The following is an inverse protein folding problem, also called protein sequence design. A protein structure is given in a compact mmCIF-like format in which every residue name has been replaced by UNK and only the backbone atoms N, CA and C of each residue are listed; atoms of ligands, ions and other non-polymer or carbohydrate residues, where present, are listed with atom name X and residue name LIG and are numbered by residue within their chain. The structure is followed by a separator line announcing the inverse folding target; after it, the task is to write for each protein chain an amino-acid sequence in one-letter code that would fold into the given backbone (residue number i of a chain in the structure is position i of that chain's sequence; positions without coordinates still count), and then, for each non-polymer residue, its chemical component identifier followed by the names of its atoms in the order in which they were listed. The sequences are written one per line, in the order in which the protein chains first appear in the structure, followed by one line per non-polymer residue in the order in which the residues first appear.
data_IF_937281297837
#
_entry.id   IF_937281297837
#
_cell.length_a   1.000
_cell.length_b   1.000
_cell.length_c   1.000
_cell.angle_alpha   90.00
_cell.angle_beta   90.00
_cell.angle_gamma   90.00
#
_symmetry.space_group_name_H-M   'P 1'
#
loop_
_entity.id
_entity.type
_entity.pdbx_description
1 polymer ?
#
# COMPACT_ATOMS: atom_id res chain seq x y z
N UNK A 1 0.05 -18.10 -20.82
CA UNK A 1 -0.72 -16.61 -20.98
C UNK A 1 0.25 -15.83 -20.43
N UNK A 2 0.49 -14.82 -21.39
CA UNK A 2 1.84 -13.59 -21.32
C UNK A 2 0.56 -12.23 -21.56
N UNK A 3 0.06 -11.43 -20.49
CA UNK A 3 -0.51 -10.55 -20.54
C UNK A 3 0.36 -9.31 -20.96
N UNK A 4 0.21 -8.83 -22.50
CA UNK A 4 1.00 -7.79 -22.93
C UNK A 4 1.21 -6.72 -21.35
N UNK A 5 2.43 -5.97 -21.52
CA UNK A 5 3.12 -5.07 -20.53
C UNK A 5 2.06 -4.00 -20.57
N UNK A 6 1.54 -3.40 -21.56
CA UNK A 6 0.84 -2.35 -21.88
C UNK A 6 -0.42 -2.10 -21.55
N UNK A 7 -1.08 -3.28 -20.96
CA UNK A 7 -2.28 -3.16 -20.22
C UNK A 7 -2.15 -2.82 -18.66
N UNK A 8 -2.67 -1.96 -18.12
CA UNK A 8 -2.98 -1.37 -16.70
C UNK A 8 -3.03 -2.28 -16.19
N UNK A 9 -2.62 -2.94 -14.78
CA UNK A 9 -2.84 -3.76 -13.86
C UNK A 9 -2.59 -3.28 -12.52
N UNK A 10 -4.27 -3.28 -11.44
CA UNK A 10 -4.21 -2.85 -10.52
C UNK A 10 -4.47 -4.48 -9.72
N UNK A 11 -3.51 -4.26 -8.49
CA UNK A 11 -3.64 -5.92 -7.61
C UNK A 11 -4.52 -5.32 -6.54
N UNK A 12 -5.36 -6.32 -6.25
CA UNK A 12 -5.91 -5.78 -4.80
C UNK A 12 -5.86 -6.86 -3.67
N UNK A 13 -5.63 -6.57 -2.69
CA UNK A 13 -5.13 -7.12 -1.10
C UNK A 13 -6.19 -6.67 -0.11
N UNK A 14 -6.91 -7.44 0.50
CA UNK A 14 -7.65 -7.27 1.41
C UNK A 14 -6.45 -7.33 3.01
N UNK A 15 -5.26 -7.43 2.87
CA UNK A 15 -4.34 -7.49 3.85
C UNK A 15 -4.01 -6.29 3.64
N UNK A 16 -4.58 -5.40 4.91
CA UNK A 16 -4.06 -3.92 5.06
C UNK A 16 -2.38 -3.87 5.47
N UNK A 17 -1.69 -5.31 6.33
CA UNK A 17 -0.38 -5.08 6.76
C UNK A 17 0.48 -5.33 5.53
N UNK A 18 -0.20 -6.24 4.76
CA UNK A 18 0.54 -6.57 3.65
C UNK A 18 0.89 -5.57 2.06
N UNK A 19 -0.18 -4.47 2.27
CA UNK A 19 -0.13 -3.21 1.60
C UNK A 19 0.58 -2.49 2.28
N UNK A 20 0.47 -2.18 3.74
CA UNK A 20 1.43 -1.20 4.47
C UNK A 20 3.32 -1.86 4.06
N UNK A 21 3.35 -2.99 4.37
CA UNK A 21 4.68 -3.51 3.74
C UNK A 21 5.03 -3.24 2.43
N UNK A 22 4.29 -2.87 1.12
CA UNK A 22 4.74 -2.69 -0.49
C UNK A 22 4.99 -1.40 0.28
N UNK A 23 4.13 -0.39 0.73
CA UNK A 23 3.96 1.06 0.53
C UNK A 23 5.32 1.45 1.42
N UNK A 24 5.32 0.71 2.19
CA UNK A 24 7.03 1.15 3.07
C UNK A 24 7.77 0.99 2.57
N UNK A 25 8.72 2.11 2.37
CA UNK A 25 10.26 2.03 2.10
C UNK A 25 11.20 1.60 2.98
N UNK A 26 10.53 1.55 4.15
CA UNK A 26 11.69 1.49 5.79
C UNK A 26 11.41 0.56 6.51
N UNK A 27 11.19 -0.51 6.44
CA UNK A 27 10.85 -1.73 7.98
C UNK A 27 11.71 -2.89 7.24
N UNK A 28 12.16 -2.73 8.96
CA UNK A 28 13.03 -4.54 8.90
C UNK A 28 12.17 -5.34 9.13
N UNK A 29 11.84 -6.09 8.07
CA UNK A 29 11.12 -7.10 8.35
C UNK A 29 11.78 -8.56 8.28
N UNK A 30 11.23 -9.79 8.75
CA UNK A 30 11.73 -10.74 8.75
C UNK A 30 11.95 -11.46 7.52
N UNK A 31 13.60 -11.82 7.10
CA UNK A 31 13.85 -12.32 5.96
C UNK A 31 12.98 -12.99 4.74
N UNK A 32 12.32 -14.18 5.27
CA UNK A 32 10.91 -14.52 4.57
C UNK A 32 10.04 -13.41 3.67
N UNK A 33 9.41 -12.64 4.33
CA UNK A 33 8.56 -11.42 4.17
C UNK A 33 9.52 -10.49 3.56
N UNK A 34 10.72 -9.93 3.60
CA UNK A 34 11.04 -8.91 2.66
C UNK A 34 11.58 -9.89 1.04
N UNK A 35 12.39 -10.90 1.24
CA UNK A 35 12.29 -12.01 0.11
C UNK A 35 10.96 -11.94 -0.56
N UNK A 36 9.66 -11.83 -0.34
CA UNK A 36 8.66 -12.00 -0.79
C UNK A 36 8.52 -10.53 -1.57
N UNK A 37 8.13 -9.49 -0.47
CA UNK A 37 8.45 -7.85 -1.19
C UNK A 37 9.13 -8.11 -2.21
N UNK A 38 10.57 -8.20 -2.28
CA UNK A 38 11.53 -7.81 -3.21
C UNK A 38 11.15 -8.80 -4.91
N UNK A 39 10.87 -9.69 -4.74
CA UNK A 39 9.93 -10.45 -5.43
C UNK A 39 8.51 -9.57 -6.06
N UNK A 40 7.94 -8.91 -5.41
CA UNK A 40 6.87 -7.97 -5.78
C UNK A 40 7.25 -6.94 -6.45
N UNK A 41 8.63 -6.39 -6.01
CA UNK A 41 8.82 -5.27 -6.03
C UNK A 41 9.70 -5.30 -7.58
N UNK A 42 10.70 -6.38 -7.71
CA UNK A 42 10.57 -6.84 -8.95
C UNK A 42 9.72 -6.59 -10.66
N UNK A 43 8.45 -7.01 -9.73
CA UNK A 43 7.23 -7.26 -10.79
C UNK A 43 6.89 -5.92 -11.69
N UNK A 44 6.45 -6.17 -12.95
CA UNK A 44 5.99 -4.95 -13.52
C UNK A 44 4.41 -4.11 -12.81
N UNK A 45 4.36 -4.53 -11.90
CA UNK A 45 3.07 -4.42 -11.30
C UNK A 45 3.51 -3.20 -10.60
N UNK A 46 3.00 -1.92 -10.33
CA UNK A 46 3.06 -0.37 -9.66
C UNK A 46 1.93 -0.73 -9.03
N UNK A 47 0.35 -1.30 -9.03
CA UNK A 47 -0.49 -0.43 -8.87
C UNK A 47 -1.12 -1.58 -7.57
N UNK A 48 -1.38 -1.09 -6.15
CA UNK A 48 -1.49 -1.71 -5.38
C UNK A 48 -3.03 -0.75 -4.84
N UNK A 49 -3.80 -2.02 -4.31
CA UNK A 49 -5.43 -1.32 -3.41
C UNK A 49 -5.82 -2.38 -2.84
N UNK A 50 -6.59 -1.58 -1.58
CA UNK A 50 -7.51 -2.28 -0.56
C UNK A 50 -8.55 -2.85 -0.95
N UNK A 51 -9.31 -3.99 -1.23
CA UNK A 51 -10.81 -4.78 -1.38
C UNK A 51 -11.06 -5.25 0.12
N UNK A 52 -12.26 -4.34 1.19
CA UNK A 52 -12.92 -5.72 1.92
C UNK A 52 -12.65 -6.67 1.96
N UNK A 53 -12.75 -7.43 3.31
CA UNK A 53 -12.66 -8.69 2.91
C UNK A 53 -13.48 -9.30 2.85
N UNK A 54 -14.80 -8.78 3.42
CA UNK A 54 -16.29 -9.22 2.61
C UNK A 54 -16.47 -9.05 1.70
N UNK A 55 -15.71 -8.39 0.39
CA UNK A 55 -15.52 -8.20 -0.70
C UNK A 55 -14.53 -8.64 -1.68
N UNK A 56 -13.63 -9.71 -0.94
CA UNK A 56 -12.55 -10.09 -1.46
C UNK A 56 -13.39 -11.32 -2.58
N UNK A 57 -13.33 -11.60 -3.49
CA UNK A 57 -13.13 -12.58 -4.40
C UNK A 57 -12.28 -14.13 -4.20
N UNK A 58 -11.18 -13.57 -4.01
CA UNK A 58 -9.89 -14.75 -3.60
C UNK A 58 -10.11 -15.31 -2.12
N UNK A 59 -10.88 -14.77 -1.29
CA UNK A 59 -11.16 -15.74 -0.07
C UNK A 59 -12.05 -17.17 -0.76
N UNK A 60 -12.80 -17.34 -1.77
CA UNK A 60 -13.49 -18.46 -2.04
C UNK A 60 -12.59 -19.09 -2.56
N UNK A 61 -11.49 -18.84 -3.21
CA UNK A 61 -10.74 -19.78 -4.12
C UNK A 61 -9.67 -20.49 -2.83
N UNK A 62 -8.85 -19.83 -1.23
CA UNK A 62 -8.20 -19.97 -0.72
C UNK A 62 -8.70 -20.68 0.76
N UNK A 63 -9.83 -20.09 1.13
CA UNK A 63 -10.57 -20.52 2.40
C UNK A 63 -11.23 -22.11 1.56
N UNK A 64 -11.80 -22.24 0.17
CA UNK A 64 -12.86 -23.32 0.11
C UNK A 64 -14.28 -22.93 0.08
N UNK A 65 -14.69 -23.10 -0.94
CA UNK A 65 -16.26 -23.02 -0.84
C UNK A 65 -16.56 -24.46 -1.67
N UNK A 66 -18.07 -24.61 -1.27
CA UNK A 66 -19.38 -25.44 -1.71
C UNK A 66 -19.03 -25.16 -3.33
N UNK A 67 -19.47 -26.49 -3.98
CA UNK A 67 -20.02 -25.81 -5.40
C UNK A 67 -21.12 -25.20 -5.67
N UNK A 68 -21.84 -24.97 -4.51
CA UNK A 68 -23.17 -24.41 -4.80
C UNK A 68 -23.17 -23.44 -4.05
N UNK A 69 -22.38 -22.77 -3.23
CA UNK A 69 -21.50 -21.29 -2.62
C UNK A 69 -21.28 -20.48 -3.68
N UNK A 70 -20.21 -21.21 -4.53
CA UNK A 70 -19.46 -20.64 -5.69
C UNK A 70 -20.53 -20.43 -7.05
N UNK A 71 -21.72 -21.74 -7.12
CA UNK A 71 -22.83 -21.28 -8.25
C UNK A 71 -23.37 -20.06 -7.54
N UNK A 72 -23.51 -20.20 -6.53
CA UNK A 72 -24.81 -18.34 -6.38
C UNK A 72 -23.87 -17.47 -6.08
N UNK A 73 -22.74 -17.56 -6.12
CA UNK A 73 -22.01 -15.85 -5.44
C UNK A 73 -21.62 -15.13 -7.03
N UNK A 74 -22.23 -14.44 -6.86
CA UNK A 74 -22.00 -13.06 -7.29
C UNK A 74 -20.84 -12.24 -7.35
N UNK A 75 -20.23 -12.22 -6.14
CA UNK A 75 -18.69 -11.95 -5.70
C UNK A 75 -17.73 -12.79 -6.50
N UNK A 76 -17.88 -13.82 -6.86
CA UNK A 76 -16.77 -14.67 -7.45
C UNK A 76 -17.06 -14.32 -8.90
N UNK A 77 -18.24 -14.30 -9.53
CA UNK A 77 -18.04 -14.56 -11.31
C UNK A 77 -18.26 -13.37 -11.40
N UNK A 78 -18.94 -11.90 -10.75
CA UNK A 78 -19.07 -10.55 -11.26
C UNK A 78 -17.71 -9.29 -10.46
N UNK A 79 -17.47 -9.79 -9.24
CA UNK A 79 -16.45 -9.03 -8.64
C UNK A 79 -17.46 -8.74 -8.19
N UNK A 80 -16.73 -7.48 -6.91
CA UNK A 80 -17.61 -6.70 -6.16
C UNK A 80 -18.60 -5.93 -7.08
N UNK A 81 -19.43 -5.06 -7.03
CA UNK A 81 -20.33 -3.77 -7.92
C UNK A 81 -19.36 -2.39 -7.39
N UNK A 82 -18.78 -1.74 -7.24
CA UNK A 82 -17.91 -0.91 -7.58
C UNK A 82 -16.85 -0.86 -8.17
N UNK A 83 -16.60 -2.05 -8.23
CA UNK A 83 -15.30 -2.43 -9.06
C UNK A 83 -15.65 -2.19 -10.65
N UNK A 84 -17.04 -2.01 -11.12
CA UNK A 84 -17.83 -1.98 -12.07
C UNK A 84 -18.00 -0.40 -12.39
N UNK A 85 -17.86 0.46 -11.54
CA UNK A 85 -18.03 1.90 -11.02
C UNK A 85 -17.09 3.00 -11.74
N UNK A 86 -17.00 3.87 -11.73
CA UNK A 86 -15.93 4.37 -12.11
C UNK A 86 -14.95 4.56 -11.26
N UNK A 87 -13.38 4.53 -11.87
CA UNK A 87 -11.90 4.52 -10.58
C UNK A 87 -12.24 5.22 -8.98
N UNK A 88 -12.68 6.63 -9.74
CA UNK A 88 -12.46 7.71 -8.51
C UNK A 88 -13.64 7.08 -7.26
N UNK A 89 -14.53 6.32 -7.64
CA UNK A 89 -15.72 5.85 -7.00
C UNK A 89 -15.33 4.28 -6.19
N UNK A 90 -13.81 4.06 -6.66
CA UNK A 90 -13.75 2.53 -5.90
C UNK A 90 -13.23 3.29 -4.45
N UNK A 91 -12.97 2.26 -3.75
CA UNK A 91 -12.75 2.45 -2.11
C UNK A 91 -11.23 2.77 -2.32
N UNK A 92 -11.03 4.08 -1.39
CA UNK A 92 -9.48 4.73 -1.40
C UNK A 92 -9.38 4.77 0.25
N UNK A 93 -9.02 3.29 0.85
CA UNK A 93 -8.61 3.35 1.94
C UNK A 93 -7.24 3.89 1.86
N UNK A 94 -7.12 4.89 2.70
CA UNK A 94 -6.21 6.45 2.35
C UNK A 94 -4.74 5.37 2.78
N UNK A 95 -3.97 5.49 1.90
CA UNK A 95 -2.65 4.89 2.36
C UNK A 95 -1.97 5.34 3.47
N UNK A 96 -2.64 6.39 4.07
CA UNK A 96 -1.89 7.17 5.76
C UNK A 96 -2.84 5.88 6.95
N UNK A 97 -4.48 5.64 6.29
CA UNK A 97 -4.81 5.12 7.60
C UNK A 97 -4.76 3.64 7.70
N UNK A 98 -4.46 2.96 6.41
CA UNK A 98 -3.94 1.48 6.61
C UNK A 98 -2.21 1.18 7.44
N UNK A 99 -1.64 2.68 7.21
CA UNK A 99 -0.34 2.54 7.35
C UNK A 99 -0.19 2.78 8.84
N UNK A 100 -0.98 3.76 9.21
CA UNK A 100 -1.48 4.26 11.07
C UNK A 100 -1.86 2.61 11.85
N UNK A 101 -2.92 2.40 11.21
CA UNK A 101 -3.72 1.15 11.79
C UNK A 101 -2.58 -0.32 11.48
N UNK A 102 -1.95 -0.33 10.67
CA UNK A 102 -0.85 -1.53 10.75
C UNK A 102 0.53 -1.07 11.52
N UNK A 103 0.58 -0.09 11.85
CA UNK A 103 1.83 0.47 12.98
C UNK A 103 0.95 0.02 14.65
N UNK A 104 -0.09 -0.10 14.52
CA UNK A 104 -1.47 -0.39 15.50
C UNK A 104 -0.89 -1.76 15.99
N UNK A 105 -0.49 -2.38 15.14
CA UNK A 105 -0.73 -4.00 15.19
C UNK A 105 0.72 -4.48 15.47
N UNK A 106 2.29 -3.91 15.13
CA UNK A 106 3.13 -3.93 15.48
C UNK A 106 3.39 -4.39 16.85
N UNK A 107 4.17 -5.00 17.54
CA UNK A 107 4.59 -4.85 18.70
C UNK A 107 5.16 -3.23 19.36
N UNK A 108 5.35 -2.87 20.47
CA UNK A 108 5.15 -1.93 20.76
C UNK A 108 6.80 -0.91 20.63
N UNK A 109 7.54 -1.82 20.68
CA UNK A 109 8.95 -1.65 20.75
C UNK A 109 9.42 -1.26 18.83
N UNK A 110 8.45 -1.99 18.21
CA UNK A 110 9.23 -2.09 16.63
C UNK A 110 7.91 -0.35 16.61
N UNK A 111 6.66 0.38 17.28
CA UNK A 111 6.20 1.26 16.55
C UNK A 111 6.83 2.22 16.88
N UNK A 112 7.82 2.67 17.63
CA UNK A 112 8.07 3.99 18.18
C UNK A 112 8.94 4.43 17.01
N UNK A 113 10.42 3.30 16.74
CA UNK A 113 11.35 3.68 15.87
C UNK A 113 10.73 4.12 14.18
N UNK A 114 9.58 3.54 13.88
CA UNK A 114 8.52 3.39 12.74
C UNK A 114 8.26 5.08 12.66
N UNK A 115 7.56 5.06 13.70
CA UNK A 115 6.80 6.92 14.00
C UNK A 115 7.60 8.15 13.73
N UNK A 116 8.75 7.71 14.29
CA UNK A 116 9.87 8.73 14.22
C UNK A 116 10.49 8.72 12.14
N UNK A 117 10.54 7.44 12.02
CA UNK A 117 10.75 7.91 10.50
C UNK A 117 9.51 7.87 9.82
N UNK A 118 8.50 7.90 9.76
CA UNK A 118 7.39 8.57 9.27
C UNK A 118 7.40 10.16 9.04
N UNK A 119 7.43 10.21 10.73
CA UNK A 119 7.13 12.12 10.49
C UNK A 119 7.92 12.45 10.16
N UNK A 120 9.42 12.26 9.81
CA UNK A 120 10.36 12.85 9.04
C UNK A 120 10.30 12.26 7.65
N UNK A 121 8.97 11.71 7.10
CA UNK A 121 8.99 11.86 5.75
C UNK A 121 8.03 12.98 4.82
N UNK A 122 6.94 13.60 5.71
CA UNK A 122 6.28 15.39 5.83
C UNK A 122 6.96 15.56 5.14
N UNK A 123 7.08 16.64 3.89
CA UNK A 123 7.60 17.31 2.95
C UNK A 123 7.53 18.61 3.95
N UNK A 124 8.36 19.15 4.59
CA UNK A 124 8.67 20.14 5.46
C UNK A 124 7.77 21.24 4.51
N UNK A 125 6.73 21.89 4.66
CA UNK A 125 6.17 22.84 3.89
C UNK A 125 6.94 23.96 4.96
N UNK A 126 8.02 24.50 4.49
CA UNK A 126 9.17 25.19 4.50
C UNK A 126 8.69 26.50 4.75
N UNK A 127 7.90 26.80 5.49
CA UNK A 127 7.38 28.46 5.90
C UNK A 127 8.35 28.99 6.97
N UNK A 128 9.23 28.31 7.13
CA UNK A 128 9.93 28.96 8.22
C UNK A 128 12.17 28.33 7.51
N UNK A 129 12.24 29.04 6.33
CA UNK A 129 13.71 29.25 5.97
C UNK A 129 14.13 30.60 7.21
N UNK A 130 15.15 30.41 7.87
CA UNK A 130 16.36 31.26 8.42
C UNK A 130 16.94 32.14 7.27
N UNK A 131 16.53 33.22 6.46
CA UNK A 131 17.09 34.08 5.34
C UNK A 131 18.76 33.97 5.62
N UNK A 132 19.55 33.28 5.17
CA UNK A 132 20.82 33.20 5.91
C UNK A 132 21.46 34.64 4.62
N UNK A 133 21.30 35.55 5.13
CA UNK A 133 22.08 37.02 4.99
C UNK A 133 23.66 36.72 4.13
N UNK A 134 24.01 36.15 3.37
CA UNK A 134 25.13 35.68 2.72
C UNK A 134 25.73 37.34 2.15
N UNK A 135 26.82 38.21 3.24
CA UNK A 135 27.27 39.38 2.37
C UNK A 135 28.04 38.83 1.34
N UNK A 136 27.74 39.31 0.05
CA UNK A 136 28.50 39.39 -0.85
C UNK A 136 29.91 39.90 -1.11
N UNK A 137 30.13 40.60 -0.24
CA UNK A 137 31.26 41.60 -0.01
C UNK A 137 32.32 40.71 0.77
N UNK A 138 31.73 39.74 1.77
CA UNK A 138 32.88 38.97 2.39
C UNK A 138 33.92 38.25 1.62
N UNK A 139 33.53 37.68 0.36
CA UNK A 139 34.28 36.80 -0.22
C UNK A 139 34.87 37.72 -1.24
N UNK A 140 35.36 38.63 -1.31
CA UNK A 140 35.93 39.64 -2.27
C UNK A 140 37.05 40.11 -1.90
N UNK A 141 38.45 39.57 -1.64
CA UNK A 141 39.86 39.85 -1.74
C UNK A 141 40.57 39.55 -2.71
#
# INVERSE_FOLDING_TARGET
MKIPSEVRRVIWSDSKVVLGWIFSKSQTLKKFVNNRLDEIRVSDCREFRYVPTDQNPADFGSRGATPNELNQSKLWWDGPEWLKSQEKDWPSVLDQQILEETLEEMPEEERETKKVFLTMRKPMENKDQPKIDIDPERFSK
#
